data_IF_408935582432
#
_entry.id   IF_408935582432
#
_cell.length_a   1.000
_cell.length_b   1.000
_cell.length_c   1.000
_cell.angle_alpha   90.00
_cell.angle_beta   90.00
_cell.angle_gamma   90.00
#
_symmetry.space_group_name_H-M   'P 1'
#
loop_
_entity.id
_entity.type
_entity.pdbx_description
1 polymer ?
#
# COMPACT_ATOMS: atom_id res chain seq x y z
N UNK A 1 -5.59 5.99 -16.67
CA UNK A 1 -5.12 7.35 -15.69
C UNK A 1 -3.63 7.35 -15.53
N UNK A 2 -3.34 8.46 -15.18
CA UNK A 2 -2.05 8.37 -15.38
C UNK A 2 -1.26 8.84 -13.83
N UNK A 3 -0.66 8.63 -12.97
CA UNK A 3 -0.34 9.03 -12.07
C UNK A 3 1.76 9.55 -12.01
N UNK A 4 2.28 11.02 -11.70
CA UNK A 4 3.13 10.94 -11.30
C UNK A 4 3.37 11.61 -10.13
N UNK A 5 4.76 11.43 -10.03
CA UNK A 5 5.24 11.80 -8.47
C UNK A 5 4.17 10.97 -7.22
N UNK A 6 4.04 9.67 -7.30
CA UNK A 6 3.78 8.79 -6.17
C UNK A 6 4.40 8.57 -5.03
N UNK A 7 6.25 8.98 -5.19
CA UNK A 7 6.85 9.00 -3.91
C UNK A 7 6.60 10.39 -3.05
N UNK A 8 5.79 11.37 -3.25
CA UNK A 8 5.27 12.64 -2.63
C UNK A 8 4.01 12.17 -2.03
N UNK A 9 3.49 11.26 -1.91
CA UNK A 9 1.72 10.79 -1.34
C UNK A 9 2.50 10.99 -0.10
N UNK A 10 1.06 12.23 0.37
CA UNK A 10 1.51 12.81 2.27
C UNK A 10 -0.24 11.53 2.68
N UNK A 11 0.46 11.08 3.87
CA UNK A 11 -0.92 10.55 4.67
C UNK A 11 -1.04 11.49 6.01
N UNK A 12 -1.87 12.28 6.23
CA UNK A 12 -2.40 12.71 6.97
C UNK A 12 -2.31 12.38 8.41
N UNK A 13 -2.18 12.79 9.22
CA UNK A 13 -2.36 12.25 11.03
C UNK A 13 -1.19 11.20 11.00
N UNK A 14 -0.36 11.16 10.97
CA UNK A 14 0.59 10.24 11.03
C UNK A 14 0.28 8.56 10.53
N UNK A 15 -0.69 8.99 9.64
CA UNK A 15 -0.97 7.02 9.17
C UNK A 15 0.16 6.64 8.49
N UNK A 16 1.47 7.55 8.03
CA UNK A 16 2.02 6.54 7.12
C UNK A 16 3.16 5.46 8.55
N UNK A 17 3.19 5.95 9.49
CA UNK A 17 3.66 4.91 10.47
C UNK A 17 2.71 4.62 10.89
N UNK A 18 1.86 4.60 11.44
CA UNK A 18 0.77 3.72 12.07
C UNK A 18 0.17 2.76 11.27
N UNK A 19 0.13 2.83 10.29
CA UNK A 19 -0.75 1.81 9.42
C UNK A 19 0.56 0.82 8.31
N UNK A 20 -0.21 -0.71 9.17
CA UNK A 20 0.51 -1.51 8.90
C UNK A 20 -0.01 -2.37 7.81
N UNK A 21 0.86 -2.52 6.88
CA UNK A 21 0.11 -3.72 5.36
C UNK A 21 0.57 -5.01 6.11
N UNK A 22 -0.09 -5.71 5.88
CA UNK A 22 -0.16 -7.34 5.89
C UNK A 22 -0.37 -8.12 4.76
N UNK A 23 0.33 -8.90 4.20
CA UNK A 23 0.32 -9.97 2.61
C UNK A 23 0.53 -11.16 3.90
N UNK A 24 0.27 -11.81 2.57
CA UNK A 24 -0.07 -13.67 2.89
C UNK A 24 0.36 -13.99 1.60
N UNK A 25 1.84 -15.10 2.00
CA UNK A 25 1.87 -15.72 0.92
C UNK A 25 1.66 -16.66 0.42
N UNK A 26 0.64 -17.59 1.48
CA UNK A 26 -0.23 -18.88 1.23
C UNK A 26 0.36 -19.78 1.72
N UNK A 27 1.19 -19.95 2.32
CA UNK A 27 2.26 -20.80 3.42
C UNK A 27 2.13 -20.84 4.67
N UNK A 28 2.45 -21.63 5.58
CA UNK A 28 1.98 -21.26 7.13
C UNK A 28 2.69 -20.28 7.73
N UNK A 29 3.14 -19.42 8.40
CA UNK A 29 3.81 -18.74 8.90
C UNK A 29 4.21 -17.27 7.72
N UNK A 30 3.47 -17.60 6.51
CA UNK A 30 4.05 -16.73 5.52
C UNK A 30 3.17 -14.95 5.78
N UNK A 31 3.17 -14.49 6.71
CA UNK A 31 2.33 -13.35 7.01
C UNK A 31 4.01 -12.18 6.83
N UNK A 32 3.53 -11.10 5.87
CA UNK A 32 4.40 -10.26 5.80
C UNK A 32 3.79 -8.77 6.51
N UNK A 33 4.79 -8.13 7.10
CA UNK A 33 3.83 -6.82 7.65
C UNK A 33 5.51 -5.85 7.20
N UNK A 34 4.83 -4.53 6.41
CA UNK A 34 5.42 -3.66 6.18
C UNK A 34 4.95 -2.24 6.67
N UNK A 35 5.58 -0.97 7.07
CA UNK A 35 4.73 0.09 7.67
C UNK A 35 4.41 1.03 6.14
N UNK A 36 3.37 1.50 6.08
CA UNK A 36 3.05 2.66 4.88
C UNK A 36 3.99 3.06 4.54
N UNK A 37 5.30 3.65 5.32
CA UNK A 37 6.12 4.46 5.28
C UNK A 37 7.16 3.85 4.32
N UNK A 38 7.08 2.69 5.23
CA UNK A 38 8.63 1.99 4.37
C UNK A 38 8.25 1.24 2.95
N UNK A 39 6.64 0.90 2.66
CA UNK A 39 6.52 0.53 1.50
C UNK A 39 6.49 2.02 0.44
N UNK A 40 5.91 3.06 1.26
CA UNK A 40 6.18 4.12 0.11
C UNK A 40 7.64 4.17 -0.33
N UNK A 41 8.11 4.25 0.52
CA UNK A 41 9.57 4.50 -0.25
C UNK A 41 10.08 3.50 -0.74
N UNK A 42 9.84 2.59 -0.20
CA UNK A 42 10.25 1.17 -1.43
C UNK A 42 9.86 0.97 -2.61
N UNK A 43 8.29 0.88 -2.99
CA UNK A 43 7.31 0.75 -4.04
C UNK A 43 6.14 1.69 -4.28
N UNK A 44 6.18 3.26 -4.28
CA UNK A 44 5.19 3.98 -4.63
C UNK A 44 3.95 3.93 -5.17
N UNK A 45 4.60 3.30 -6.35
CA UNK A 45 3.61 2.83 -7.12
C UNK A 45 2.73 2.21 -7.33
N UNK A 46 3.34 1.15 -6.34
CA UNK A 46 2.40 -0.21 -6.04
C UNK A 46 0.90 0.24 -5.25
N UNK A 47 1.46 1.00 -3.89
CA UNK A 47 0.79 1.12 -3.09
C UNK A 47 -0.20 2.24 -3.42
N UNK A 48 -0.40 3.20 -4.62
CA UNK A 48 -1.37 4.10 -5.12
C UNK A 48 -2.48 3.67 -5.66
N UNK A 49 -1.83 1.92 -6.44
CA UNK A 49 -2.40 1.10 -7.45
C UNK A 49 -3.13 0.81 -6.39
N UNK A 50 -2.71 -0.13 -5.36
CA UNK A 50 -3.35 -1.02 -4.72
C UNK A 50 -4.68 -0.26 -3.73
N UNK A 51 -4.32 1.08 -3.56
CA UNK A 51 -5.35 2.01 -2.94
C UNK A 51 -6.48 2.35 -3.83
N UNK A 52 -6.00 2.50 -5.15
CA UNK A 52 -7.35 3.05 -6.21
C UNK A 52 -7.64 1.46 -6.21
N UNK A 53 -7.43 0.25 -6.37
CA UNK A 53 -7.63 -1.01 -6.78
C UNK A 53 -8.54 -1.33 -5.84
N UNK A 54 -8.67 -0.86 -4.61
CA UNK A 54 -9.62 -0.72 -3.47
C UNK A 54 -10.73 -0.21 -3.66
N UNK A 55 -10.88 0.84 -4.49
CA UNK A 55 -11.98 1.95 -4.55
C UNK A 55 -12.29 1.44 -5.86
N UNK A 56 -12.37 0.14 -6.45
CA UNK A 56 -12.99 -0.25 -7.86
C UNK A 56 -13.77 -1.53 -7.43
N UNK A 57 -14.93 -1.47 -7.42
CA UNK A 57 -15.79 -2.92 -7.32
C UNK A 57 -15.19 -4.06 -8.11
N UNK A 58 -15.14 -4.94 -7.14
CA UNK A 58 -14.58 -6.39 -7.22
C UNK A 58 -16.31 -6.86 -8.04
N UNK A 59 -15.71 -6.87 -9.85
CA UNK A 59 -17.21 -7.87 -10.67
C UNK A 59 -16.41 -8.97 -10.71
N UNK A 60 -16.99 -10.35 -10.85
CA UNK A 60 -16.50 -11.55 -11.27
C UNK A 60 -16.00 -11.29 -12.49
#
# INVERSE_FOLDING_TARGET
>A
MIVINADKVVLTSGKAERKIVYRHTGFPGGIKSDSYEELLAKKPADIVRQSIRGMIPKTD
#
